data_IF_084118848831
#
_entry.id   IF_084118848831
#
_cell.length_a   1.000
_cell.length_b   1.000
_cell.length_c   1.000
_cell.angle_alpha   90.00
_cell.angle_beta   90.00
_cell.angle_gamma   90.00
#
_symmetry.space_group_name_H-M   'P 1'
#
loop_
_entity.id
_entity.type
_entity.pdbx_description
1 polymer ?
#
# COMPACT_ATOMS: atom_id res chain seq x y z
N UNK A 1 -11.56 7.03 15.56
CA UNK A 1 -12.63 6.83 14.25
C UNK A 1 -13.38 6.09 14.96
N UNK A 2 -14.56 6.27 14.83
CA UNK A 2 -15.68 5.51 15.30
C UNK A 2 -16.30 5.21 13.91
N UNK A 3 -16.53 5.90 12.65
CA UNK A 3 -17.45 5.85 11.63
C UNK A 3 -16.85 6.47 10.56
N UNK A 4 -16.81 5.47 9.58
CA UNK A 4 -16.00 5.34 8.17
C UNK A 4 -16.64 5.03 7.08
N UNK A 5 -16.38 5.93 5.71
CA UNK A 5 -16.72 5.09 4.41
C UNK A 5 -15.86 4.69 4.01
N UNK A 6 -16.30 3.56 3.53
CA UNK A 6 -15.10 2.62 2.53
C UNK A 6 -15.04 2.60 0.99
N UNK A 7 -14.14 3.00 0.20
CA UNK A 7 -14.65 2.72 -1.46
C UNK A 7 -13.21 1.88 -1.77
N UNK A 8 -13.36 1.13 -3.49
CA UNK A 8 -13.02 0.29 -3.51
C UNK A 8 -13.49 -0.05 -5.13
N UNK A 9 -12.19 -0.20 -5.85
CA UNK A 9 -12.60 -0.09 -7.43
C UNK A 9 -12.97 -2.38 -7.12
N UNK A 10 -14.17 -3.01 -7.92
CA UNK A 10 -15.14 -3.83 -7.61
C UNK A 10 -14.35 -4.51 -9.15
N UNK A 11 -13.72 -4.19 -10.03
CA UNK A 11 -13.06 -4.67 -11.36
C UNK A 11 -11.98 -5.20 -11.00
N UNK A 12 -11.08 -5.79 -9.94
CA UNK A 12 -9.56 -5.97 -9.53
C UNK A 12 -9.31 -6.55 -8.32
N UNK A 13 -8.94 -7.60 -8.86
CA UNK A 13 -8.83 -8.74 -7.45
C UNK A 13 -7.69 -8.06 -6.03
N UNK A 14 -7.06 -7.25 -6.69
CA UNK A 14 -5.63 -6.48 -5.85
C UNK A 14 -6.86 -5.75 -5.07
N UNK A 15 -7.62 -4.71 -5.43
CA UNK A 15 -8.19 -3.57 -4.52
C UNK A 15 -9.40 -4.30 -3.89
N UNK A 16 -10.17 -5.23 -4.44
CA UNK A 16 -11.11 -6.22 -3.78
C UNK A 16 -10.38 -7.08 -2.39
N UNK A 17 -9.31 -7.83 -2.58
CA UNK A 17 -8.99 -8.36 -1.65
C UNK A 17 -8.27 -7.01 -0.70
N UNK A 18 -7.94 -6.38 -0.70
CA UNK A 18 -7.45 -4.88 0.28
C UNK A 18 -8.51 -4.54 0.96
N UNK A 19 -9.92 -4.46 0.25
CA UNK A 19 -11.01 -3.97 0.82
C UNK A 19 -11.53 -5.45 1.69
N UNK A 20 -11.73 -6.03 1.36
CA UNK A 20 -11.54 -7.66 2.75
C UNK A 20 -11.12 -7.55 3.61
N UNK A 21 -9.83 -7.35 3.38
CA UNK A 21 -9.07 -6.79 4.71
C UNK A 21 -9.02 -5.73 5.24
N UNK A 22 -9.49 -4.38 4.69
CA UNK A 22 -9.87 -3.52 5.49
C UNK A 22 -11.40 -3.61 6.36
N UNK A 23 -12.36 -4.31 5.98
CA UNK A 23 -13.33 -4.83 6.07
C UNK A 23 -13.59 -5.55 7.35
N UNK A 24 -12.97 -6.64 7.54
CA UNK A 24 -12.21 -7.48 8.50
C UNK A 24 -11.67 -6.39 9.22
N UNK A 25 -10.57 -5.86 9.68
CA UNK A 25 -10.18 -5.05 10.44
C UNK A 25 -11.13 -4.15 11.15
N UNK A 26 -11.81 -3.39 10.43
CA UNK A 26 -12.96 -2.41 10.86
C UNK A 26 -13.93 -3.49 11.50
N UNK A 27 -14.39 -4.43 11.28
CA UNK A 27 -15.64 -5.29 12.53
C UNK A 27 -14.96 -5.32 13.96
N UNK A 28 -13.29 -5.86 13.28
CA UNK A 28 -13.11 -6.30 14.87
C UNK A 28 -12.89 -5.22 15.40
N UNK A 29 -12.30 -3.52 15.01
CA UNK A 29 -12.43 -2.94 16.02
C UNK A 29 -13.39 -2.22 16.69
N UNK A 30 -14.51 -2.16 16.00
CA UNK A 30 -15.90 -2.10 16.21
C UNK A 30 -15.99 -0.65 15.71
N UNK A 31 -15.88 -0.45 14.26
CA UNK A 31 -15.72 0.55 13.19
C UNK A 31 -17.01 0.53 12.86
N UNK A 32 -17.86 1.73 12.88
CA UNK A 32 -18.90 1.48 11.75
C UNK A 32 -19.06 1.98 10.66
N UNK A 33 -18.99 0.82 9.83
CA UNK A 33 -19.00 1.43 8.32
C UNK A 33 -20.53 1.87 8.00
N UNK A 34 -20.69 3.01 7.22
CA UNK A 34 -21.75 3.99 7.42
C UNK A 34 -22.09 3.93 5.66
N UNK A 35 -21.05 3.76 5.21
CA UNK A 35 -21.34 3.05 3.42
C UNK A 35 -20.02 2.26 2.67
N UNK A 36 -20.49 1.77 1.91
CA UNK A 36 -19.31 0.79 0.94
C UNK A 36 -19.30 1.54 -0.18
N UNK A 37 -18.98 2.54 -1.03
CA UNK A 37 -18.91 2.63 -2.54
C UNK A 37 -18.07 2.27 -3.46
N UNK A 38 -18.57 1.66 -4.33
CA UNK A 38 -17.82 1.17 -5.28
C UNK A 38 -17.61 1.89 -6.58
N UNK A 39 -15.78 1.66 -7.48
CA UNK A 39 -15.86 2.25 -8.55
C UNK A 39 -15.19 1.42 -9.72
N UNK A 40 -15.08 1.54 -11.02
CA UNK A 40 -14.73 0.77 -11.83
C UNK A 40 -12.39 1.39 -11.86
N UNK A 41 -11.79 0.53 -12.07
CA UNK A 41 -10.14 0.91 -12.09
C UNK A 41 -10.12 2.04 -13.24
N UNK A 42 -11.03 2.30 -13.92
CA UNK A 42 -10.89 2.85 -15.52
C UNK A 42 -11.51 4.18 -15.14
N UNK A 43 -12.56 4.73 -13.75
CA UNK A 43 -12.95 5.42 -13.65
C UNK A 43 -12.24 6.58 -12.57
N UNK A 44 -12.29 7.89 -13.39
CA UNK A 44 -11.70 9.05 -13.18
C UNK A 44 -12.73 10.29 -12.91
N UNK A 45 -13.46 10.09 -12.55
CA UNK A 45 -14.86 10.62 -11.68
C UNK A 45 -15.42 10.39 -10.71
N UNK A 46 -14.87 10.91 -9.27
CA UNK A 46 -15.02 10.11 -8.24
C UNK A 46 -16.52 11.17 -7.40
N UNK A 47 -16.56 12.48 -8.03
CA UNK A 47 -17.07 13.51 -7.53
C UNK A 47 -18.78 12.79 -6.83
N UNK A 48 -19.23 12.21 -7.59
CA UNK A 48 -20.75 11.55 -7.27
C UNK A 48 -20.40 10.74 -6.19
N UNK A 49 -19.49 9.94 -6.04
CA UNK A 49 -19.20 8.63 -5.03
C UNK A 49 -18.80 10.00 -3.66
N UNK A 50 -17.90 10.71 -4.03
CA UNK A 50 -17.34 12.07 -2.97
C UNK A 50 -18.01 12.63 -2.29
N UNK A 51 -19.25 12.95 -3.12
CA UNK A 51 -20.54 13.56 -2.60
C UNK A 51 -21.77 12.85 -1.54
N UNK A 52 -22.05 11.54 -1.43
CA UNK A 52 -22.32 10.30 -0.53
C UNK A 52 -21.38 9.99 0.43
N UNK A 53 -19.78 10.13 0.10
CA UNK A 53 -19.17 10.40 1.79
C UNK A 53 -18.95 11.71 2.53
N UNK A 54 -19.18 12.35 2.14
CA UNK A 54 -19.68 14.03 2.54
C UNK A 54 -20.89 13.80 3.20
N UNK A 55 -21.80 13.51 2.68
CA UNK A 55 -23.10 13.18 3.41
C UNK A 55 -23.42 12.46 4.44
N UNK A 56 -22.08 11.35 4.43
CA UNK A 56 -22.40 10.04 5.53
C UNK A 56 -21.67 10.90 7.05
N UNK A 57 -21.33 11.68 7.05
CA UNK A 57 -20.69 12.41 8.41
C UNK A 57 -20.17 11.63 8.73
N UNK A 58 -18.76 10.79 7.97
CA UNK A 58 -18.28 9.90 8.80
C UNK A 58 -16.22 10.75 8.95
N UNK A 59 -16.27 10.02 9.51
CA UNK A 59 -14.79 10.50 10.51
C UNK A 59 -13.32 10.16 9.65
N UNK A 60 -13.33 9.16 8.79
CA UNK A 60 -12.89 8.87 7.44
C UNK A 60 -12.90 8.00 6.58
N UNK A 61 -12.43 8.94 5.27
CA UNK A 61 -12.51 7.64 3.90
C UNK A 61 -11.21 6.85 3.74
N UNK A 62 -12.21 5.22 3.48
CA UNK A 62 -10.65 4.62 3.49
C UNK A 62 -10.62 4.28 2.22
N UNK A 63 -9.71 3.70 1.20
CA UNK A 63 -10.00 3.78 0.22
C UNK A 63 -8.96 2.41 -0.41
N UNK A 64 -9.71 1.28 -0.76
CA UNK A 64 -9.01 0.19 -1.74
C UNK A 64 -8.65 0.51 -3.49
N UNK A 65 -7.44 0.97 -3.53
CA UNK A 65 -7.52 1.70 -4.96
C UNK A 65 -5.91 1.79 -5.69
N UNK A 66 -5.87 1.88 -7.14
CA UNK A 66 -4.39 1.57 -7.23
C UNK A 66 -4.37 3.57 -7.46
N UNK A 67 -3.07 3.72 -8.13
CA UNK A 67 -2.38 4.76 -7.84
C UNK A 67 -3.42 5.93 -9.63
N UNK A 68 -3.93 5.17 -10.45
CA UNK A 68 -4.71 5.63 -11.50
C UNK A 68 -6.08 6.20 -10.37
N UNK A 69 -6.49 5.68 -9.96
CA UNK A 69 -8.11 5.83 -9.10
C UNK A 69 -7.20 7.11 -7.93
N UNK A 70 -6.36 6.82 -7.04
CA UNK A 70 -6.48 7.83 -5.86
C UNK A 70 -5.70 8.98 -6.18
N UNK A 71 -5.12 9.37 -7.38
CA UNK A 71 -4.75 10.68 -7.82
C UNK A 71 -5.77 11.59 -7.76
N UNK A 72 -7.33 10.68 -8.58
CA UNK A 72 -8.05 11.94 -9.53
C UNK A 72 -9.00 12.04 -7.79
N UNK A 73 -9.15 10.76 -7.24
CA UNK A 73 -9.77 10.56 -5.85
C UNK A 73 -9.45 11.63 -4.80
N UNK A 74 -8.39 11.74 -4.62
CA UNK A 74 -7.90 12.68 -3.52
C UNK A 74 -7.93 14.21 -4.21
N UNK A 75 -7.43 14.32 -5.65
CA UNK A 75 -7.98 15.89 -5.78
C UNK A 75 -9.32 16.33 -5.84
N UNK A 76 -9.97 15.37 -6.40
CA UNK A 76 -11.59 16.05 -6.24
C UNK A 76 -12.45 16.05 -4.69
N UNK A 77 -11.53 15.19 -4.36
CA UNK A 77 -12.05 14.86 -2.51
C UNK A 77 -11.92 16.64 -1.89
N UNK A 78 -10.30 17.07 -2.55
CA UNK A 78 -9.85 18.43 -2.12
C UNK A 78 -10.78 19.78 -2.65
N UNK A 79 -10.68 19.30 -3.87
CA UNK A 79 -11.79 20.46 -4.46
C UNK A 79 -13.32 20.23 -4.14
N UNK A 80 -13.69 19.43 -3.73
CA UNK A 80 -15.52 19.84 -3.10
C UNK A 80 -15.62 19.96 -1.30
N UNK A 81 -14.03 20.53 -0.89
CA UNK A 81 -14.08 21.28 0.38
C UNK A 81 -14.49 18.95 1.51
N UNK A 82 -13.69 18.30 0.73
CA UNK A 82 -13.83 16.99 1.80
C UNK A 82 -12.10 17.37 3.04
N UNK A 83 -12.13 17.85 4.15
CA UNK A 83 -11.42 17.71 4.57
C UNK A 83 -11.00 16.62 5.53
N UNK A 84 -12.03 15.61 5.34
CA UNK A 84 -11.84 14.47 5.93
C UNK A 84 -10.81 13.40 5.89
N UNK A 85 -10.12 12.91 7.20
CA UNK A 85 -8.78 11.76 6.84
C UNK A 85 -9.71 11.19 5.85
N UNK A 86 -8.20 10.96 4.70
CA UNK A 86 -8.03 9.77 3.11
C UNK A 86 -7.32 8.79 3.99
N UNK A 87 -7.48 7.97 4.09
CA UNK A 87 -6.52 6.14 4.10
C UNK A 87 -6.60 5.20 3.09
N UNK A 88 -5.54 5.53 2.64
CA UNK A 88 -5.56 4.58 1.16
C UNK A 88 -4.02 2.92 1.76
N UNK A 89 -5.16 1.94 0.93
CA UNK A 89 -3.97 1.14 1.29
C UNK A 89 -2.65 1.25 0.65
N UNK A 90 -2.28 0.10 0.14
CA UNK A 90 -0.83 -0.24 -0.45
C UNK A 90 -0.90 0.43 -2.01
N UNK A 91 -2.10 0.14 -2.56
CA UNK A 91 -1.89 0.81 -4.07
C UNK A 91 -1.26 2.51 -4.19
N UNK A 92 -1.85 3.23 -3.14
CA UNK A 92 -1.38 4.56 -2.92
C UNK A 92 -0.01 4.80 -2.61
N UNK A 93 0.67 4.06 -2.09
CA UNK A 93 2.20 4.59 -1.62
C UNK A 93 3.04 4.11 -2.86
N UNK A 94 3.04 5.30 -3.84
CA UNK A 94 3.72 5.83 -4.97
C UNK A 94 3.94 7.03 -4.72
N UNK A 95 5.76 7.61 -5.04
CA UNK A 95 5.38 8.99 -5.82
C UNK A 95 4.62 9.83 -6.69
N UNK A 96 4.17 8.86 -7.37
CA UNK A 96 3.04 9.64 -7.95
C UNK A 96 1.56 10.17 -7.71
N UNK A 97 1.40 9.80 -6.20
CA UNK A 97 0.78 10.63 -5.51
C UNK A 97 0.61 11.87 -5.37
N UNK A 98 1.89 11.96 -4.65
CA UNK A 98 2.09 13.26 -4.18
C UNK A 98 2.01 14.34 -5.53
N UNK A 99 2.95 13.57 -7.11
CA UNK A 99 3.13 14.84 -8.06
C UNK A 99 1.92 14.66 -8.47
N UNK A 100 1.15 13.83 -8.60
CA UNK A 100 -0.46 14.20 -9.32
C UNK A 100 -1.42 15.19 -8.44
N UNK A 101 -1.43 14.80 -7.19
CA UNK A 101 -2.21 15.58 -6.61
C UNK A 101 -2.27 16.93 -5.65
N UNK A 102 -0.48 17.06 -6.25
CA UNK A 102 0.08 17.90 -5.37
C UNK A 102 -0.47 18.18 -3.61
N UNK A 103 -0.82 19.68 -3.25
CA UNK A 103 -1.23 20.05 -2.64
C UNK A 103 -2.78 19.40 -1.69
N UNK A 104 -3.13 18.49 -2.81
CA UNK A 104 -4.45 17.79 -2.01
C UNK A 104 -3.92 16.35 -1.48
N UNK A 105 -2.31 15.68 -1.69
CA UNK A 105 -2.00 14.96 -1.29
C UNK A 105 -1.98 14.74 0.49
N UNK A 106 -1.48 16.36 0.78
CA UNK A 106 -1.16 16.17 2.02
C UNK A 106 -2.53 16.03 3.19
N UNK A 107 -1.84 15.15 3.96
CA UNK A 107 -2.63 14.15 4.95
C UNK A 107 -3.28 13.31 4.84
N UNK A 108 -2.96 12.59 3.61
CA UNK A 108 -3.11 11.47 2.83
C UNK A 108 -2.61 10.32 4.08
N UNK A 109 -3.33 9.57 4.65
CA UNK A 109 -2.53 8.63 5.34
C UNK A 109 -3.03 6.79 4.43
N UNK A 110 -1.75 6.12 4.66
CA UNK A 110 -1.34 5.31 4.03
C UNK A 110 -0.56 4.19 4.25
N UNK A 111 -1.35 2.89 4.69
CA UNK A 111 -0.65 1.50 5.10
C UNK A 111 0.02 1.36 4.43
N UNK A 112 1.23 0.24 4.09
CA UNK A 112 2.31 0.54 3.37
C UNK A 112 3.01 -0.45 3.96
N UNK A 113 3.63 -1.11 2.68
CA UNK A 113 4.64 -2.52 2.51
C UNK A 113 6.16 -2.33 2.66
N UNK A 114 6.37 -0.68 2.57
CA UNK A 114 7.72 -0.05 2.44
C UNK A 114 7.53 1.14 2.26
N UNK A 115 8.68 1.84 3.12
CA UNK A 115 8.52 3.52 2.75
C UNK A 115 10.80 3.75 3.17
N UNK A 116 10.72 4.81 2.25
CA UNK A 116 11.97 5.06 1.61
C UNK A 116 13.32 5.76 2.67
N UNK A 117 11.87 6.05 3.52
CA UNK A 117 12.72 6.44 4.49
C UNK A 117 13.19 5.70 6.03
N UNK A 118 13.18 4.51 5.82
CA UNK A 118 13.49 3.48 6.73
C UNK A 118 15.46 2.83 6.51
N UNK A 119 15.40 3.38 7.73
CA UNK A 119 17.23 3.22 8.11
C UNK A 119 17.71 1.74 8.15
N UNK A 120 16.65 0.93 7.40
CA UNK A 120 17.26 -0.49 6.94
C UNK A 120 18.18 -0.37 6.01
N UNK A 121 19.55 -0.97 6.59
CA UNK A 121 20.55 -1.04 5.29
C UNK A 121 20.76 -1.20 4.27
N UNK A 122 19.64 -2.97 4.00
CA UNK A 122 19.94 -3.05 2.51
C UNK A 122 18.04 -2.29 2.01
N UNK A 123 17.77 -1.58 2.81
CA UNK A 123 16.71 -0.49 1.79
C UNK A 123 17.67 0.90 1.60
N UNK A 124 18.67 1.25 2.79
CA UNK A 124 19.42 2.51 2.51
C UNK A 124 20.13 2.09 0.63
N UNK A 125 20.45 0.67 1.24
CA UNK A 125 21.74 0.31 -0.34
C UNK A 125 20.54 -0.02 -1.76
N UNK A 126 20.16 -0.53 -1.36
CA UNK A 126 18.69 -0.63 -2.67
C UNK A 126 18.51 0.50 -3.02
N UNK A 127 18.37 1.93 -2.53
CA UNK A 127 17.58 2.66 -2.83
C UNK A 127 18.60 3.39 -3.75
N UNK A 128 20.01 3.29 -3.09
CA UNK A 128 21.17 4.07 -3.88
C UNK A 128 21.36 3.59 -5.29
N UNK A 129 21.37 1.78 -5.05
CA UNK A 129 21.63 1.16 -6.66
C UNK A 129 20.71 1.34 -7.43
N UNK A 130 19.63 1.68 -7.12
CA UNK A 130 18.35 1.44 -8.08
C UNK A 130 18.54 2.84 -8.65
N UNK A 131 18.65 3.88 -7.66
CA UNK A 131 18.85 4.99 -8.19
C UNK A 131 20.05 5.52 -9.30
N UNK A 132 21.14 4.84 -8.76
CA UNK A 132 22.49 5.19 -10.29
C UNK A 132 22.03 3.75 -11.42
N UNK A 133 20.68 2.74 -11.50
CA UNK A 133 21.45 2.34 -12.73
C UNK A 133 20.07 2.91 -13.39
N UNK A 134 18.57 3.56 -12.83
CA UNK A 134 17.60 4.24 -13.82
C UNK A 134 17.65 5.63 -13.65
N UNK A 135 18.37 6.48 -12.29
CA UNK A 135 18.34 7.82 -12.55
C UNK A 135 16.75 8.32 -11.85
N UNK A 136 16.08 7.53 -11.32
CA UNK A 136 14.66 7.93 -10.62
C UNK A 136 15.09 7.09 -9.51
N UNK A 137 13.75 8.08 -8.05
CA UNK A 137 13.86 7.06 -6.77
C UNK A 137 13.30 5.66 -7.26
N UNK A 138 13.13 4.45 -6.32
CA UNK A 138 12.41 3.44 -6.12
C UNK A 138 10.98 4.26 -5.87
N UNK A 139 10.19 3.41 -6.29
CA UNK A 139 8.87 2.31 -5.46
C UNK A 139 8.38 1.80 -4.64
N UNK A 140 7.57 1.42 -4.36
CA UNK A 140 7.19 0.63 -3.22
C UNK A 140 6.98 -0.69 -3.87
N UNK A 141 6.79 -1.02 -5.10
CA UNK A 141 6.57 -1.93 -6.07
C UNK A 141 8.01 -2.64 -6.76
N UNK A 142 8.74 -1.26 -7.07
CA UNK A 142 10.26 -2.07 -7.09
C UNK A 142 10.87 -2.20 -5.57
N UNK A 143 10.34 -2.38 -4.83
CA UNK A 143 11.25 -2.38 -3.39
C UNK A 143 10.43 -4.09 -3.22
N UNK A 144 8.95 -4.07 -3.24
CA UNK A 144 9.00 -5.48 -3.17
C UNK A 144 9.20 -6.33 -4.21
N UNK A 145 9.30 -6.22 -5.50
CA UNK A 145 10.16 -6.88 -6.41
C UNK A 145 11.25 -7.37 -6.29
N UNK A 146 12.47 -6.34 -5.62
CA UNK A 146 13.21 -6.67 -4.86
C UNK A 146 13.52 -7.58 -4.23
N UNK A 147 12.46 -7.42 -2.76
CA UNK A 147 12.69 -8.16 -2.05
C UNK A 147 12.24 -9.95 -2.18
N UNK A 148 11.22 -9.84 -3.02
CA UNK A 148 10.94 -11.29 -3.38
C UNK A 148 12.03 -11.74 -4.31
N UNK A 149 13.26 -11.19 -4.97
CA UNK A 149 14.31 -11.79 -5.52
C UNK A 149 15.38 -12.18 -4.35
N UNK A 150 15.46 -11.31 -3.16
CA UNK A 150 16.25 -11.74 -2.20
C UNK A 150 15.90 -12.94 -1.68
N UNK A 151 14.24 -12.81 -1.16
CA UNK A 151 13.58 -14.38 -1.19
C UNK A 151 13.39 -15.62 -2.12
N UNK A 152 14.23 -15.37 -2.99
CA UNK A 152 14.02 -16.26 -3.81
C UNK A 152 15.52 -16.99 -4.15
N UNK A 153 16.90 -16.10 -3.94
CA UNK A 153 17.83 -15.99 -3.92
C UNK A 153 18.25 -16.92 -2.62
N UNK A 154 18.02 -16.63 -1.14
CA UNK A 154 17.65 -17.72 -0.35
C UNK A 154 17.33 -18.46 0.10
N UNK A 155 16.22 -18.89 -0.41
CA UNK A 155 15.30 -20.33 -0.85
C UNK A 155 16.44 -21.02 -2.29
N UNK A 156 17.16 -20.83 -3.33
CA UNK A 156 18.26 -21.30 -4.23
C UNK A 156 19.58 -21.75 -3.09
N UNK A 157 19.39 -21.10 -2.16
CA UNK A 157 20.93 -20.97 -1.39
C UNK A 157 20.67 -22.08 0.13
N UNK A 158 19.47 -21.86 0.46
CA UNK A 158 18.96 -22.96 1.67
C UNK A 158 19.03 -24.42 0.88
N UNK A 159 17.99 -24.25 -0.04
CA UNK A 159 17.70 -25.57 -0.90
C UNK A 159 18.76 -26.31 -1.53
N UNK A 160 19.81 -25.50 -1.46
CA UNK A 160 21.49 -26.15 -2.65
C UNK A 160 21.05 -26.38 -3.76
N UNK A 161 19.51 -25.84 -4.60
CA UNK A 161 18.92 -26.20 -6.01
C UNK A 161 18.64 -24.54 -6.74
N UNK A 162 19.34 -25.01 -7.71
CA UNK A 162 18.42 -24.21 -8.84
C UNK A 162 16.92 -24.51 -10.02
N UNK A 163 17.31 -25.68 -9.91
CA UNK A 163 15.28 -26.35 -10.26
C UNK A 163 14.55 -25.89 -9.62
N UNK A 164 13.53 -25.73 -10.38
CA UNK A 164 11.73 -25.18 -9.44
C UNK A 164 11.32 -26.02 -8.35
N UNK A 165 11.36 -27.53 -8.28
CA UNK A 165 11.30 -28.36 -7.05
C UNK A 165 12.42 -27.96 -5.98
N UNK A 166 13.55 -27.72 -6.24
CA UNK A 166 14.39 -27.02 -4.86
C UNK A 166 14.03 -26.15 -4.50
N UNK A 167 14.09 -24.52 -5.56
CA UNK A 167 13.65 -23.56 -4.90
C UNK A 167 12.13 -23.76 -4.22
N UNK A 168 11.21 -24.20 -4.75
CA UNK A 168 10.01 -24.78 -4.01
C UNK A 168 9.93 -25.18 -2.29
N UNK A 169 10.84 -26.14 -2.46
CA UNK A 169 11.10 -26.61 -1.20
C UNK A 169 12.21 -25.37 -0.39
N UNK A 170 12.91 -24.64 -0.57
CA UNK A 170 13.82 -24.00 0.02
C UNK A 170 12.65 -22.36 -0.41
N UNK A 171 11.49 -21.93 -0.61
CA UNK A 171 10.54 -21.20 0.06
C UNK A 171 9.76 -21.93 1.23
N UNK A 172 9.32 -22.70 1.36
CA UNK A 172 8.83 -23.42 2.74
C UNK A 172 9.76 -23.18 4.00
N UNK A 173 10.49 -22.91 3.66
CA UNK A 173 11.54 -22.69 4.69
C UNK A 173 12.00 -21.18 5.03
N UNK A 174 11.66 -20.42 4.47
CA UNK A 174 12.15 -18.78 4.68
C UNK A 174 11.52 -18.38 6.18
N UNK A 175 11.69 -18.42 6.61
CA UNK A 175 11.72 -17.33 7.91
C UNK A 175 12.65 -16.70 8.46
N UNK A 176 11.87 -15.01 9.04
CA UNK A 176 12.94 -14.37 9.21
C UNK A 176 13.78 -13.76 8.50
N UNK A 177 14.05 -13.83 7.05
CA UNK A 177 14.97 -13.37 6.04
C UNK A 177 14.98 -12.05 6.25
N UNK A 178 16.17 -11.18 6.39
CA UNK A 178 16.36 -9.86 5.93
C UNK A 178 16.13 -9.22 4.35
N UNK A 179 15.42 -8.72 4.17
CA UNK A 179 15.11 -7.85 3.37
C UNK A 179 14.78 -6.49 2.96
N UNK A 180 14.66 -5.79 1.86
CA UNK A 180 14.64 -4.19 2.06
C UNK A 180 13.34 -3.69 2.47
N UNK A 181 12.32 -4.64 2.99
CA UNK A 181 11.41 -4.68 3.81
C UNK A 181 10.91 -4.90 5.21
N UNK A 182 12.17 -5.03 5.57
CA UNK A 182 12.63 -5.57 6.81
C UNK A 182 12.94 -7.48 6.82
N UNK A 183 12.50 -8.08 7.94
CA UNK A 183 12.71 -8.95 7.68
C UNK A 183 10.94 -10.17 7.27
N UNK A 184 11.08 -10.81 6.41
CA UNK A 184 10.56 -11.37 5.84
C UNK A 184 10.31 -12.74 6.44
N UNK A 185 8.83 -13.72 6.76
CA UNK A 185 8.24 -14.89 6.95
C UNK A 185 7.56 -15.31 5.42
N UNK A 186 7.75 -16.56 5.13
CA UNK A 186 6.45 -17.00 4.03
C UNK A 186 5.96 -18.33 5.36
N UNK A 187 4.18 -17.90 5.79
CA UNK A 187 3.83 -18.79 6.43
C UNK A 187 3.00 -19.78 5.91
N UNK A 188 2.01 -20.78 6.30
CA UNK A 188 1.82 -22.29 5.91
C UNK A 188 1.09 -22.03 3.98
N UNK A 189 0.80 -20.21 4.23
CA UNK A 189 -0.42 -20.53 2.97
C UNK A 189 0.51 -20.04 1.87
N UNK A 190 1.26 -20.01 2.59
CA UNK A 190 2.46 -19.30 1.55
C UNK A 190 2.35 -17.59 1.36
N UNK A 191 1.83 -17.09 2.11
CA UNK A 191 1.92 -15.65 2.28
C UNK A 191 3.40 -15.00 3.01
N UNK A 192 3.76 -14.06 2.17
CA UNK A 192 4.82 -13.49 2.65
C UNK A 192 4.37 -12.59 3.96
N UNK A 193 4.78 -12.58 5.20
CA UNK A 193 4.37 -11.90 6.49
C UNK A 193 5.64 -10.64 6.57
N UNK A 194 5.40 -9.37 6.88
CA UNK A 194 6.42 -8.43 7.51
C UNK A 194 5.96 -7.62 7.88
N UNK A 195 6.90 -6.92 8.53
CA UNK A 195 6.18 -5.54 9.38
C UNK A 195 5.29 -4.57 8.60
N UNK A 196 4.17 -4.32 8.88
CA UNK A 196 3.54 -2.82 7.94
C UNK A 196 3.60 -1.86 8.98
N UNK A 197 3.85 -0.97 7.65
CA UNK A 197 4.26 0.61 8.17
C UNK A 197 2.82 1.59 8.11
N UNK A 198 2.68 2.50 8.91
CA UNK A 198 1.57 3.28 8.74
C UNK A 198 2.65 4.88 8.02
N UNK A 199 2.10 5.34 7.13
CA UNK A 199 2.61 6.42 6.59
C UNK A 199 1.65 7.68 6.68
N UNK A 200 2.23 9.01 6.31
CA UNK A 200 1.26 10.53 6.49
C UNK A 200 2.00 11.02 4.69
N UNK A 201 1.16 12.05 3.95
CA UNK A 201 2.02 12.66 3.54
C UNK A 201 2.01 14.03 4.24
N UNK A 202 3.23 14.56 4.37
CA UNK A 202 3.68 15.39 4.79
C UNK A 202 4.39 16.53 4.23
N UNK A 203 4.63 17.81 4.13
CA UNK A 203 5.14 18.73 3.25
C UNK A 203 5.93 17.99 1.88
N UNK A 204 4.85 17.38 1.18
CA UNK A 204 5.04 16.69 0.18
C UNK A 204 5.75 15.21 0.31
N UNK A 205 6.32 14.81 1.07
CA UNK A 205 6.93 13.65 1.19
C UNK A 205 5.89 12.80 2.13
N UNK A 206 6.21 11.37 2.00
CA UNK A 206 5.64 10.06 2.68
C UNK A 206 6.58 10.13 4.12
N UNK A 207 6.36 10.20 5.10
CA UNK A 207 7.25 10.07 6.86
C UNK A 207 6.20 9.28 7.38
N UNK A 208 6.69 8.48 8.16
CA UNK A 208 6.32 7.03 8.84
C UNK A 208 5.56 7.69 10.20
N UNK A 209 4.44 7.19 10.43
CA UNK A 209 3.08 7.79 11.27
C UNK A 209 3.77 7.02 12.59
N UNK A 210 4.05 7.65 13.67
CA UNK A 210 4.46 7.07 14.96
C UNK A 210 3.76 6.96 15.62
#
# INVERSE_FOLDING_TARGET
>A
MKKVVVMYANDDAFTESGYQAFAAALEDQNVEVAETLTFSKADTDFRALLNKAKQSDADAIIVSGLIDAAVPLVTQAREIGIDTPIIGGNGFNSPALIAGAGAAAEGVIVGAAWNSASDNEQNVKFIEDFTAAYSSAPDQFAAQAYAGMQIIDEAVRSGCSGERDGIQAGLGNITDVPTVLGNVTLNENRDAEHDALVQIVEDGQFVILK
#
